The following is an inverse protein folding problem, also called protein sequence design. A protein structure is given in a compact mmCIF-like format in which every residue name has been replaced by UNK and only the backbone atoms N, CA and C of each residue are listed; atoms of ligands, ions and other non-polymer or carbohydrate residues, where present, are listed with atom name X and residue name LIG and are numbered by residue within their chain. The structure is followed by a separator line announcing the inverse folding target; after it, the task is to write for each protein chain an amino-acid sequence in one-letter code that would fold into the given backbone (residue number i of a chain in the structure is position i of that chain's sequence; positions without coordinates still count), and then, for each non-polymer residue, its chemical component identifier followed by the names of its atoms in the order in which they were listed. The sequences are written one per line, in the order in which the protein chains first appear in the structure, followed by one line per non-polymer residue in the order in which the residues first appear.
data_IF_127341008828
#
_entry.id   IF_127341008828
#
_cell.length_a   1.000
_cell.length_b   1.000
_cell.length_c   1.000
_cell.angle_alpha   90.00
_cell.angle_beta   90.00
_cell.angle_gamma   90.00
#
_symmetry.space_group_name_H-M   'P 1'
#
loop_
_entity.id
_entity.type
_entity.pdbx_description
1 polymer ?
#
# COMPACT_ATOMS: atom_id res chain seq x y z
N UNK A 1 17.26 -4.14 69.06
CA UNK A 1 16.47 -5.30 69.11
C UNK A 1 15.14 -5.12 68.97
N UNK A 2 14.61 -5.45 67.83
CA UNK A 2 14.23 -5.95 66.55
C UNK A 2 13.72 -5.26 65.42
N UNK A 3 13.94 -5.61 64.43
CA UNK A 3 13.37 -5.08 62.73
C UNK A 3 11.47 -4.91 63.11
N UNK A 4 11.44 -3.71 62.01
CA UNK A 4 10.53 -4.09 61.37
C UNK A 4 10.31 -3.16 60.21
N UNK A 5 9.85 -4.00 58.86
CA UNK A 5 10.21 -3.41 57.39
C UNK A 5 8.47 -3.49 57.27
N UNK A 6 8.11 -2.64 57.23
CA UNK A 6 6.56 -2.85 55.82
C UNK A 6 6.40 -1.45 55.27
N UNK A 7 6.28 -2.76 54.11
CA UNK A 7 5.78 -2.66 52.91
C UNK A 7 4.63 -1.69 52.45
N UNK A 8 4.17 -1.35 51.40
CA UNK A 8 3.37 -1.00 51.10
C UNK A 8 1.71 -1.08 51.31
N UNK A 9 1.48 0.06 51.54
CA UNK A 9 -0.06 -0.18 51.75
C UNK A 9 -0.86 0.74 50.42
N UNK A 10 -1.82 0.29 49.76
CA UNK A 10 -2.50 0.47 48.67
C UNK A 10 -3.14 1.97 48.60
N UNK A 11 -3.49 2.40 47.56
CA UNK A 11 -3.87 3.66 47.05
C UNK A 11 -5.27 3.07 47.11
N UNK A 12 -6.46 3.53 47.88
CA UNK A 12 -7.28 3.39 48.19
C UNK A 12 -8.40 3.96 46.87
N UNK A 13 -8.96 2.60 46.24
CA UNK A 13 -10.11 2.96 45.62
C UNK A 13 -11.02 3.68 45.99
N UNK A 14 -10.98 4.94 45.15
CA UNK A 14 -12.23 5.75 45.68
C UNK A 14 -13.48 4.85 44.50
N UNK A 15 -14.51 4.45 45.44
CA UNK A 15 -15.38 4.33 44.52
C UNK A 15 -16.53 4.96 44.26
N UNK A 16 -16.25 5.07 42.64
CA UNK A 16 -17.07 6.20 41.80
C UNK A 16 -18.29 4.87 41.63
N UNK A 17 -19.23 5.49 42.47
CA UNK A 17 -20.57 4.51 41.91
C UNK A 17 -20.89 4.57 40.95
N UNK A 18 -21.15 3.83 40.03
CA UNK A 18 -21.32 4.15 38.72
C UNK A 18 -22.97 4.14 38.85
N UNK A 19 -23.78 5.22 38.43
CA UNK A 19 -25.13 6.08 38.47
C UNK A 19 -25.75 4.43 37.72
N UNK A 20 -26.47 3.62 38.67
CA UNK A 20 -27.47 2.88 38.17
C UNK A 20 -28.51 3.00 36.82
N UNK A 21 -28.02 2.78 35.79
CA UNK A 21 -29.06 3.08 35.11
C UNK A 21 -30.34 1.93 34.73
N UNK A 22 -31.24 2.18 35.10
CA UNK A 22 -32.42 1.61 35.74
C UNK A 22 -32.97 1.39 33.52
N UNK A 23 -32.41 0.10 33.23
CA UNK A 23 -32.98 0.02 31.91
C UNK A 23 -34.43 -0.08 32.16
N UNK A 24 -35.24 0.42 31.80
CA UNK A 24 -37.26 0.40 31.85
C UNK A 24 -37.28 -0.99 31.55
N UNK A 25 -37.71 -1.56 32.74
CA UNK A 25 -38.13 -3.09 33.09
C UNK A 25 -39.30 -3.14 31.71
N UNK A 26 -38.72 -4.19 30.84
CA UNK A 26 -39.78 -4.70 29.52
C UNK A 26 -41.20 -5.21 30.04
N UNK A 27 -42.15 -3.72 29.75
CA UNK A 27 -43.46 -4.78 30.21
C UNK A 27 -44.08 -5.17 28.89
N UNK A 28 -44.03 -6.00 28.76
CA UNK A 28 -44.68 -6.99 27.54
C UNK A 28 -46.10 -5.82 26.96
N UNK A 29 -45.44 -5.26 25.83
CA UNK A 29 -46.58 -4.50 24.45
C UNK A 29 -45.40 -3.70 23.31
N UNK A 30 -44.38 -3.81 23.67
CA UNK A 30 -43.53 -3.41 22.27
C UNK A 30 -43.17 -4.02 21.25
N UNK A 31 -43.46 -5.20 21.35
CA UNK A 31 -42.67 -6.33 19.87
C UNK A 31 -43.40 -6.09 18.47
N UNK A 32 -44.97 -5.42 18.62
CA UNK A 32 -45.41 -5.60 17.32
C UNK A 32 -45.73 -4.28 16.50
N UNK A 33 -44.75 -3.05 17.39
CA UNK A 33 -45.06 -1.91 16.74
C UNK A 33 -43.28 -1.83 16.16
N UNK A 34 -42.53 -2.17 17.25
CA UNK A 34 -41.37 -2.85 16.74
C UNK A 34 -40.47 -3.29 15.80
N UNK A 35 -41.45 -4.15 15.51
CA UNK A 35 -40.99 -5.35 14.28
C UNK A 35 -41.86 -4.64 12.89
N UNK A 36 -42.64 -3.73 13.19
CA UNK A 36 -43.25 -3.11 12.43
C UNK A 36 -42.82 -1.92 11.31
N UNK A 37 -42.10 -1.26 12.68
CA UNK A 37 -41.06 -0.03 12.55
C UNK A 37 -39.72 -0.57 11.30
N UNK A 38 -39.17 -1.52 12.18
CA UNK A 38 -37.98 -2.51 11.61
C UNK A 38 -38.14 -2.96 10.06
N UNK A 39 -39.46 -3.61 9.69
CA UNK A 39 -40.00 -4.14 8.00
C UNK A 39 -39.95 -2.65 7.83
N UNK A 40 -40.97 -1.48 7.96
CA UNK A 40 -40.66 -0.42 6.87
C UNK A 40 -39.53 -0.07 7.14
N UNK A 41 -38.98 0.14 7.40
CA UNK A 41 -37.20 0.64 7.38
C UNK A 41 -36.55 -0.26 6.03
N UNK A 42 -36.79 -1.46 6.68
CA UNK A 42 -36.11 -2.28 6.16
C UNK A 42 -36.23 -2.25 4.69
N UNK A 43 -37.73 -2.35 4.30
CA UNK A 43 -38.30 -2.17 2.89
C UNK A 43 -37.77 -0.78 2.33
N UNK A 44 -37.93 -0.09 3.03
CA UNK A 44 -37.18 1.46 2.40
C UNK A 44 -36.28 1.55 2.39
N UNK A 45 -35.00 0.75 2.72
CA UNK A 45 -33.68 1.04 2.89
C UNK A 45 -33.46 -0.19 1.42
N UNK A 46 -34.33 -1.18 0.89
CA UNK A 46 -33.75 -1.87 0.09
C UNK A 46 -34.65 -1.76 -1.11
N UNK A 47 -35.89 -0.60 -0.65
CA UNK A 47 -35.99 0.44 -2.02
C UNK A 47 -34.81 1.56 -2.45
N UNK A 48 -33.98 1.74 -1.49
CA UNK A 48 -32.95 2.73 -1.53
C UNK A 48 -31.73 2.63 -2.18
N UNK A 49 -31.80 0.73 -1.96
CA UNK A 49 -30.08 0.60 -2.32
C UNK A 49 -29.99 0.02 -3.97
N UNK A 50 -29.40 0.58 -4.51
CA UNK A 50 -29.09 0.32 -5.94
C UNK A 50 -28.87 -0.86 -6.62
N UNK A 51 -29.54 -1.72 -7.55
CA UNK A 51 -29.37 -2.91 -8.04
C UNK A 51 -28.40 -2.98 -9.28
N UNK A 52 -28.52 -2.00 -9.69
CA UNK A 52 -27.65 -2.28 -11.19
C UNK A 52 -26.44 -0.72 -10.77
N UNK A 53 -25.09 -1.34 -11.88
CA UNK A 53 -24.34 -0.79 -11.84
C UNK A 53 -24.55 0.55 -12.50
N UNK A 54 -25.63 0.87 -13.28
CA UNK A 54 -25.90 2.50 -13.69
C UNK A 54 -26.79 3.10 -12.55
N UNK A 55 -27.59 2.09 -11.73
CA UNK A 55 -28.28 2.88 -10.49
C UNK A 55 -27.16 3.46 -9.27
N UNK A 56 -26.09 2.76 -9.66
CA UNK A 56 -25.08 2.76 -8.56
C UNK A 56 -24.02 4.58 -9.42
N UNK A 57 -24.15 4.67 -10.71
CA UNK A 57 -23.29 6.00 -11.02
C UNK A 57 -23.94 6.57 -10.77
N UNK A 58 -25.50 6.94 -11.15
CA UNK A 58 -26.08 8.07 -10.55
C UNK A 58 -26.45 8.46 -9.12
N UNK A 59 -26.70 7.51 -8.41
CA UNK A 59 -26.52 7.84 -6.94
C UNK A 59 -25.09 8.42 -6.87
N UNK A 60 -24.17 7.64 -7.32
CA UNK A 60 -22.73 8.62 -7.08
C UNK A 60 -22.65 10.19 -7.52
N UNK A 61 -23.25 10.21 -9.10
CA UNK A 61 -23.31 11.42 -9.36
C UNK A 61 -24.35 12.17 -8.77
N UNK A 62 -25.34 11.93 -8.17
CA UNK A 62 -26.28 12.93 -7.24
C UNK A 62 -25.44 13.32 -5.92
N UNK A 63 -24.71 12.36 -5.35
CA UNK A 63 -23.87 12.43 -4.22
C UNK A 63 -23.07 13.53 -4.63
N UNK A 64 -22.21 13.48 -5.64
CA UNK A 64 -21.20 14.36 -5.89
C UNK A 64 -21.55 15.56 -6.21
N UNK A 65 -22.71 15.71 -7.00
CA UNK A 65 -23.67 17.58 -7.09
C UNK A 65 -23.69 17.71 -5.63
N UNK A 66 -24.40 17.22 -4.64
CA UNK A 66 -24.37 17.43 -3.42
C UNK A 66 -23.73 18.47 -2.64
N UNK A 67 -24.19 19.75 -1.95
CA UNK A 67 -23.16 20.37 -1.27
C UNK A 67 -22.90 19.63 0.01
N UNK A 68 -23.43 18.54 0.67
CA UNK A 68 -23.41 17.63 1.73
C UNK A 68 -22.25 16.92 1.42
N UNK A 69 -21.77 16.64 0.30
CA UNK A 69 -20.66 15.86 0.00
C UNK A 69 -19.30 16.74 0.57
N UNK A 70 -18.22 15.44 1.07
CA UNK A 70 -17.15 16.31 1.36
C UNK A 70 -15.88 16.49 0.10
N UNK A 71 -15.32 17.24 0.08
CA UNK A 71 -14.56 18.37 -0.89
C UNK A 71 -13.89 17.39 -2.24
N UNK A 72 -13.12 15.94 -1.39
CA UNK A 72 -12.79 15.00 -2.20
C UNK A 72 -13.66 14.15 -3.09
N UNK A 73 -15.11 14.46 -2.37
CA UNK A 73 -15.75 13.89 -3.66
C UNK A 73 -17.00 14.86 -4.63
N UNK A 74 -16.82 16.33 -4.49
CA UNK A 74 -17.32 17.05 -4.72
C UNK A 74 -16.93 17.14 -6.19
N UNK A 75 -17.80 17.23 -7.51
CA UNK A 75 -17.82 16.84 -8.75
C UNK A 75 -17.08 15.36 -9.24
N UNK A 76 -16.60 14.60 -8.30
CA UNK A 76 -16.23 13.37 -8.82
C UNK A 76 -17.05 12.07 -8.64
N UNK A 77 -18.03 11.84 -9.28
CA UNK A 77 -18.70 10.75 -9.20
C UNK A 77 -18.06 9.33 -9.08
N UNK A 78 -16.98 8.81 -9.88
CA UNK A 78 -15.93 7.79 -9.89
C UNK A 78 -15.49 7.92 -8.66
N UNK A 79 -15.01 9.20 -7.78
CA UNK A 79 -14.63 8.60 -6.17
C UNK A 79 -15.74 8.26 -5.36
N UNK A 80 -16.62 8.96 -5.51
CA UNK A 80 -17.81 8.35 -4.74
C UNK A 80 -18.36 6.80 -4.91
N UNK A 81 -18.44 6.60 -6.13
CA UNK A 81 -18.48 5.14 -6.90
C UNK A 81 -17.73 4.26 -6.15
N UNK A 82 -16.16 4.47 -6.29
CA UNK A 82 -15.09 3.64 -5.46
C UNK A 82 -15.18 3.63 -4.36
N UNK A 83 -15.14 4.70 -3.58
CA UNK A 83 -15.03 4.73 -1.85
C UNK A 83 -16.72 4.08 -1.37
N UNK A 84 -18.09 4.16 -2.33
CA UNK A 84 -18.86 3.18 -1.72
C UNK A 84 -18.56 1.94 -1.99
N UNK A 85 -17.79 1.05 -3.39
CA UNK A 85 -17.66 -0.14 -3.37
C UNK A 85 -16.55 -0.62 -1.99
N UNK A 86 -15.62 0.11 -1.78
CA UNK A 86 -14.59 -0.04 -1.23
C UNK A 86 -15.38 -0.15 0.55
N UNK A 87 -15.86 0.60 0.75
CA UNK A 87 -17.25 0.78 1.81
C UNK A 87 -18.13 -1.00 2.01
N UNK A 88 -18.71 -1.33 0.86
CA UNK A 88 -19.00 -2.15 0.86
C UNK A 88 -18.34 -3.54 1.00
N UNK A 89 -17.31 -3.64 0.86
CA UNK A 89 -16.03 -4.73 0.59
C UNK A 89 -15.76 -3.94 2.20
N UNK A 90 -16.08 -3.75 3.01
CA UNK A 90 -15.48 -3.18 4.29
C UNK A 90 -16.72 -3.43 5.16
N UNK A 91 -17.75 -4.02 4.63
CA UNK A 91 -19.20 -4.00 5.69
C UNK A 91 -20.05 -3.11 5.71
N UNK A 92 -19.33 -1.89 5.16
CA UNK A 92 -20.45 -0.63 5.04
C UNK A 92 -21.57 -0.95 3.72
N UNK A 93 -22.48 -0.97 4.06
CA UNK A 93 -23.70 -1.43 2.84
C UNK A 93 -23.99 0.53 3.18
N UNK A 94 -23.72 1.20 4.05
CA UNK A 94 -24.88 2.63 3.80
C UNK A 94 -23.76 3.15 2.67
N UNK A 95 -24.06 4.00 1.59
CA UNK A 95 -23.32 4.71 0.57
C UNK A 95 -23.12 6.18 1.42
N UNK A 96 -23.71 6.60 2.12
CA UNK A 96 -24.02 7.96 2.66
C UNK A 96 -22.58 7.47 4.47
N UNK A 97 -22.60 6.28 4.39
CA UNK A 97 -21.87 5.77 5.50
C UNK A 97 -20.29 5.81 5.18
N UNK A 98 -20.38 5.30 3.71
CA UNK A 98 -18.70 4.80 3.66
C UNK A 98 -18.67 6.03 3.20
N UNK A 99 -19.01 7.32 2.28
CA UNK A 99 -18.67 8.68 1.70
C UNK A 99 -18.46 9.39 3.42
N UNK A 100 -18.88 9.21 4.59
CA UNK A 100 -18.23 10.15 5.49
C UNK A 100 -17.21 8.72 5.82
N UNK A 101 -17.07 8.02 5.98
CA UNK A 101 -16.01 7.24 6.80
C UNK A 101 -14.74 6.58 5.74
N UNK A 102 -14.42 7.28 4.62
CA UNK A 102 -13.57 6.48 3.94
C UNK A 102 -13.13 8.13 3.49
N UNK A 103 -11.78 8.23 3.71
CA UNK A 103 -10.91 9.37 2.54
C UNK A 103 -10.40 9.18 1.82
N UNK A 104 -10.51 9.82 0.71
CA UNK A 104 -9.24 9.79 -0.92
C UNK A 104 -8.23 11.04 -0.59
N UNK A 105 -7.09 9.96 0.39
CA UNK A 105 -5.68 10.91 0.15
C UNK A 105 -4.65 10.35 -0.90
N UNK A 106 -3.77 11.40 -1.51
CA UNK A 106 -3.29 10.84 -2.60
C UNK A 106 -3.53 9.87 -3.63
N UNK A 107 -4.69 9.90 -3.64
CA UNK A 107 -5.57 9.11 -4.80
C UNK A 107 -5.85 7.39 -4.32
N UNK A 108 -5.80 7.27 -3.07
CA UNK A 108 -6.12 5.99 -2.14
C UNK A 108 -7.20 5.82 -1.39
N UNK A 109 -8.06 5.06 -1.22
CA UNK A 109 -9.46 5.28 -0.71
C UNK A 109 -8.34 4.64 1.21
N UNK A 110 -8.83 5.48 1.58
CA UNK A 110 -8.64 5.45 3.23
C UNK A 110 -9.60 5.13 4.28
N UNK A 111 -9.43 4.77 5.21
CA UNK A 111 -10.55 4.84 6.47
C UNK A 111 -10.23 5.70 7.75
N UNK A 112 -11.09 6.44 8.11
CA UNK A 112 -10.85 7.22 9.35
C UNK A 112 -10.63 6.12 10.75
N UNK A 113 -9.51 6.13 11.67
CA UNK A 113 -9.05 5.83 12.69
C UNK A 113 -10.78 5.24 13.52
N UNK A 114 -11.44 6.05 13.70
CA UNK A 114 -12.47 5.51 14.72
C UNK A 114 -13.39 4.38 13.41
N UNK A 115 -13.26 4.21 12.42
CA UNK A 115 -14.23 3.81 11.43
C UNK A 115 -13.45 2.09 11.16
N UNK A 116 -12.03 2.12 11.36
CA UNK A 116 -11.30 1.31 11.64
C UNK A 116 -11.43 -0.01 12.73
N UNK A 117 -11.67 0.95 13.83
CA UNK A 117 -12.29 0.30 15.01
C UNK A 117 -13.59 -0.26 14.96
N UNK A 118 -14.40 0.22 14.96
CA UNK A 118 -15.57 -0.21 14.40
C UNK A 118 -15.85 -1.14 13.90
N UNK A 119 -15.00 -1.06 12.46
CA UNK A 119 -15.02 -2.64 10.99
C UNK A 119 -14.23 -3.74 12.56
N UNK A 120 -12.89 -3.18 13.10
CA UNK A 120 -12.61 -4.60 13.85
C UNK A 120 -13.61 -5.18 14.79
N UNK A 121 -13.92 -4.48 15.39
CA UNK A 121 -15.17 -4.47 16.86
C UNK A 121 -16.76 -5.52 16.22
N UNK A 122 -16.84 -4.94 14.80
CA UNK A 122 -17.79 -5.98 14.25
C UNK A 122 -17.66 -7.04 14.28
N UNK A 123 -16.36 -7.32 14.25
CA UNK A 123 -15.60 -8.86 13.78
C UNK A 123 -16.05 -9.65 14.78
N UNK A 124 -16.60 -11.00 14.10
CA UNK A 124 -16.42 -12.18 15.28
C UNK A 124 -15.63 -12.45 15.59
N UNK A 125 -14.53 -12.04 15.62
CA UNK A 125 -13.39 -13.15 16.20
C UNK A 125 -12.90 -11.77 17.41
N UNK A 126 -14.06 -10.75 17.41
CA UNK A 126 -13.41 -9.26 18.28
C UNK A 126 -13.58 -9.76 19.82
N UNK A 127 -13.05 -9.12 20.77
CA UNK A 127 -13.18 -9.46 22.36
C UNK A 127 -12.86 -8.09 22.90
N UNK A 128 -14.12 -7.24 23.49
CA UNK A 128 -13.76 -6.20 24.22
C UNK A 128 -12.66 -6.67 25.45
N UNK A 129 -12.74 -8.10 26.51
CA UNK A 129 -11.68 -8.13 27.43
C UNK A 129 -10.61 -8.22 26.44
N UNK A 130 -10.30 -8.72 25.62
CA UNK A 130 -8.84 -8.45 24.85
C UNK A 130 -8.45 -7.03 23.86
N UNK A 131 -8.81 -6.14 24.05
CA UNK A 131 -8.77 -5.07 23.71
C UNK A 131 -8.62 -3.74 24.83
N UNK A 132 -7.68 -3.49 24.59
CA UNK A 132 -7.06 -1.88 25.62
C UNK A 132 -6.24 -1.06 24.80
N UNK A 133 -6.73 0.23 25.14
CA UNK A 133 -5.98 1.20 24.86
C UNK A 133 -5.74 2.18 25.93
N UNK A 134 -4.09 2.72 26.39
CA UNK A 134 -3.98 3.82 27.18
C UNK A 134 -2.25 4.24 27.14
N UNK A 135 -2.52 5.44 27.63
CA UNK A 135 -1.25 6.67 27.08
C UNK A 135 -0.80 6.64 28.62
N UNK A 136 0.66 6.19 28.86
CA UNK A 136 1.48 6.33 29.99
C UNK A 136 2.43 8.20 29.46
N UNK A 137 2.86 8.43 30.74
CA UNK A 137 3.47 9.79 30.63
C UNK A 137 2.94 10.85 30.45
N UNK A 138 3.65 11.82 30.50
CA UNK A 138 3.15 13.52 29.67
C UNK A 138 4.15 14.00 29.11
N UNK A 139 3.57 14.71 28.01
CA UNK A 139 4.22 16.09 27.32
C UNK A 139 5.28 15.46 26.49
N UNK A 140 6.35 15.64 26.74
CA UNK A 140 7.67 14.91 25.55
C UNK A 140 7.87 13.36 25.91
N UNK A 141 7.52 12.42 26.69
CA UNK A 141 7.20 11.44 27.55
C UNK A 141 6.48 10.58 27.01
N UNK A 142 5.02 11.16 26.99
CA UNK A 142 3.91 10.61 26.51
C UNK A 142 4.24 9.32 25.36
N UNK A 143 3.64 8.27 25.71
CA UNK A 143 3.92 6.82 24.50
C UNK A 143 2.66 6.27 25.22
N UNK A 144 1.54 6.20 23.43
CA UNK A 144 0.69 5.66 23.74
C UNK A 144 0.79 4.04 23.46
N UNK A 145 -0.19 3.40 23.56
CA UNK A 145 -0.18 1.80 23.91
C UNK A 145 -1.41 1.25 23.11
N UNK A 146 -1.64 0.20 22.74
CA UNK A 146 -2.37 -0.66 21.86
C UNK A 146 -2.36 -2.15 22.41
N UNK A 147 -3.45 -2.60 22.73
CA UNK A 147 -3.43 -4.02 22.72
C UNK A 147 -4.61 -4.68 22.09
N UNK A 148 -4.42 -5.56 21.53
CA UNK A 148 -5.87 -6.45 20.72
C UNK A 148 -5.38 -7.87 20.34
N UNK A 149 -6.53 -8.69 20.96
CA UNK A 149 -6.00 -10.09 20.20
C UNK A 149 -7.40 -10.88 19.52
N UNK A 150 -6.61 -11.33 18.57
CA UNK A 150 -8.09 -12.11 17.76
C UNK A 150 -8.37 -13.53 18.24
N UNK A 151 -9.59 -13.80 18.43
CA UNK A 151 -10.19 -14.87 18.80
C UNK A 151 -10.13 -15.92 17.66
N UNK A 152 -10.42 -17.38 18.34
CA UNK A 152 -10.33 -17.90 19.70
C UNK A 152 -8.75 -17.75 19.85
N UNK A 153 -7.56 -17.99 18.80
CA UNK A 153 -6.43 -18.64 18.88
C UNK A 153 -5.40 -17.60 18.42
N UNK A 154 -5.17 -16.37 18.07
CA UNK A 154 -4.72 -15.11 17.81
C UNK A 154 -3.58 -14.65 18.98
N UNK A 155 -2.34 -14.68 18.73
CA UNK A 155 -1.78 -13.96 19.80
C UNK A 155 -1.84 -12.19 19.73
N UNK A 156 -1.80 -11.86 21.60
CA UNK A 156 -1.72 -10.72 21.70
C UNK A 156 -1.06 -9.65 20.71
N UNK A 157 -1.54 -8.65 19.85
CA UNK A 157 -0.68 -7.44 19.49
C UNK A 157 -0.15 -6.66 20.45
N UNK A 158 0.61 -6.18 20.55
CA UNK A 158 0.82 -5.04 21.16
C UNK A 158 1.98 -4.01 20.63
N UNK A 159 1.43 -2.84 20.36
CA UNK A 159 2.11 -1.52 19.49
C UNK A 159 2.01 -0.30 20.37
N UNK A 160 2.90 0.60 20.05
CA UNK A 160 3.27 1.31 21.27
C UNK A 160 3.46 2.76 20.06
N UNK A 161 3.71 3.68 20.21
CA UNK A 161 3.48 4.78 19.79
C UNK A 161 4.12 6.14 20.33
N UNK A 162 5.56 6.49 20.77
CA UNK A 162 5.93 7.53 21.57
C UNK A 162 5.92 8.69 20.70
N UNK A 163 5.69 10.25 21.48
CA UNK A 163 5.98 11.48 21.08
C UNK A 163 7.84 11.73 20.66
N UNK A 164 8.98 10.53 20.74
CA UNK A 164 10.15 10.54 19.80
C UNK A 164 10.02 9.40 18.65
N UNK A 165 9.20 8.94 18.72
CA UNK A 165 8.69 7.91 17.52
C UNK A 165 8.05 9.33 16.51
N UNK A 166 7.37 9.71 17.31
CA UNK A 166 6.57 11.18 15.91
C UNK A 166 7.38 12.16 15.96
N UNK A 167 8.45 12.49 16.58
CA UNK A 167 9.53 13.45 16.22
C UNK A 167 10.42 12.53 15.11
N UNK A 168 11.14 11.57 15.30
CA UNK A 168 11.63 10.70 14.28
C UNK A 168 11.11 9.97 12.77
N UNK A 169 9.76 10.56 13.06
CA UNK A 169 8.90 10.26 11.71
C UNK A 169 9.19 11.31 11.27
N UNK A 170 9.20 12.87 11.77
CA UNK A 170 8.97 13.85 10.95
C UNK A 170 7.19 14.71 11.25
N UNK A 171 6.48 14.03 11.96
CA UNK A 171 4.89 14.52 12.45
C UNK A 171 5.41 15.53 12.91
N UNK A 172 6.01 15.86 14.58
CA UNK A 172 5.45 17.03 14.93
C UNK A 172 5.70 18.28 13.71
N UNK A 173 6.45 18.05 13.09
CA UNK A 173 6.60 19.46 11.94
C UNK A 173 5.50 19.76 11.30
N UNK A 174 4.61 19.06 11.03
CA UNK A 174 3.27 19.52 10.31
C UNK A 174 2.18 20.17 11.00
N UNK A 175 2.09 20.75 10.48
CA UNK A 175 0.89 21.83 10.90
C UNK A 175 -0.46 20.81 10.98
N UNK A 176 -1.12 20.96 12.34
CA UNK A 176 -2.24 20.49 12.27
C UNK A 176 -2.34 19.33 13.58
N UNK A 177 -3.12 18.21 13.72
CA UNK A 177 -3.69 17.87 14.92
C UNK A 177 -2.07 17.04 15.51
N UNK A 178 -1.08 16.88 15.15
CA UNK A 178 0.00 16.77 15.49
C UNK A 178 0.11 17.75 16.72
N UNK A 179 0.31 18.88 16.66
CA UNK A 179 0.71 20.06 17.19
C UNK A 179 -0.41 20.27 18.21
N UNK A 180 -2.07 20.13 17.84
CA UNK A 180 -3.08 20.86 18.87
C UNK A 180 -3.83 19.63 19.71
N UNK A 181 -3.43 18.34 18.80
CA UNK A 181 -3.60 17.10 19.52
C UNK A 181 -3.00 16.08 19.49
N UNK A 182 -1.91 15.73 20.46
CA UNK A 182 -0.38 15.02 20.31
C UNK A 182 -0.87 13.44 20.53
N UNK A 183 -2.11 13.87 21.89
CA UNK A 183 -2.06 12.29 22.54
C UNK A 183 -3.66 11.61 21.67
N UNK A 184 -4.38 12.41 20.80
CA UNK A 184 -5.30 11.19 20.41
C UNK A 184 -4.37 10.91 18.70
N UNK A 185 -3.35 11.55 18.51
CA UNK A 185 -2.50 11.16 16.87
C UNK A 185 -1.87 9.94 18.02
N UNK A 186 -1.09 9.85 19.04
CA UNK A 186 -0.21 8.83 19.63
C UNK A 186 -1.05 7.81 19.21
N UNK A 187 -2.38 7.57 20.28
CA UNK A 187 -3.18 7.04 19.82
C UNK A 187 -3.77 6.17 18.69
N UNK A 188 -4.36 6.91 17.93
CA UNK A 188 -4.59 6.92 16.46
C UNK A 188 -3.14 5.92 15.93
N UNK A 189 -2.18 5.91 16.33
CA UNK A 189 -1.02 5.77 15.35
C UNK A 189 -0.70 4.11 15.97
N UNK A 190 -0.74 3.82 17.59
CA UNK A 190 -0.91 2.56 17.90
C UNK A 190 -1.53 1.54 17.68
N UNK A 191 -2.93 2.19 17.57
CA UNK A 191 -4.33 1.72 17.32
C UNK A 191 -4.06 0.97 15.95
N UNK A 192 -3.79 2.02 14.84
CA UNK A 192 -3.49 1.64 13.76
C UNK A 192 -2.38 0.54 12.94
N UNK A 193 -1.66 0.21 13.94
CA UNK A 193 -0.33 -0.91 13.80
C UNK A 193 -1.26 -1.55 14.24
N UNK A 194 -2.01 -1.87 15.44
CA UNK A 194 -2.47 -2.59 16.17
C UNK A 194 -3.87 -3.61 15.56
N UNK A 195 -4.72 -3.07 15.09
CA UNK A 195 -5.46 -3.54 14.46
C UNK A 195 -5.37 -3.88 13.01
N UNK A 196 -4.45 -3.20 11.66
CA UNK A 196 -3.92 -3.95 10.42
C UNK A 196 -3.31 -5.00 10.51
N UNK A 197 -2.28 -5.20 11.42
CA UNK A 197 -1.80 -6.66 12.08
C UNK A 197 -2.45 -7.41 12.45
N UNK A 198 -3.44 -7.40 13.21
CA UNK A 198 -4.06 -8.34 13.85
C UNK A 198 -5.52 -8.77 12.99
N UNK A 199 -6.30 -7.66 12.58
CA UNK A 199 -8.06 -7.93 12.11
C UNK A 199 -7.52 -7.59 10.15
N UNK A 200 -6.26 -8.41 10.08
CA UNK A 200 -6.02 -7.74 8.61
C UNK A 200 -7.18 -8.14 7.43
N UNK A 201 -7.91 -9.41 7.67
CA UNK A 201 -9.04 -9.72 6.64
C UNK A 201 -10.10 -8.92 6.74
N UNK A 202 -10.76 -8.41 7.81
CA UNK A 202 -11.42 -7.10 8.13
C UNK A 202 -11.16 -6.16 7.26
N UNK A 203 -10.09 -5.58 7.39
CA UNK A 203 -9.65 -4.14 6.81
C UNK A 203 -9.30 -4.28 5.61
N UNK A 204 -8.96 -5.41 4.91
CA UNK A 204 -8.06 -5.54 3.76
C UNK A 204 -7.26 -4.98 3.23
N UNK A 205 -6.07 -4.72 4.04
CA UNK A 205 -5.13 -3.95 3.93
C UNK A 205 -5.71 -2.17 3.55
N UNK A 206 -6.39 -1.76 3.95
CA UNK A 206 -6.82 0.23 3.77
C UNK A 206 -6.14 0.21 4.63
N UNK A 207 -5.43 1.07 5.03
CA UNK A 207 -4.89 2.43 5.28
C UNK A 207 -5.48 3.24 6.33
N UNK A 208 -5.12 3.54 7.47
CA UNK A 208 -4.98 4.41 8.08
C UNK A 208 -5.82 6.11 7.64
N UNK A 209 -6.87 6.87 7.86
CA UNK A 209 -6.25 8.36 6.82
C UNK A 209 -5.56 9.16 7.29
N UNK A 210 -5.82 8.97 8.65
CA UNK A 210 -4.28 10.25 9.34
C UNK A 210 -3.15 9.57 9.46
N UNK A 211 -2.63 8.16 9.00
CA UNK A 211 -1.38 7.82 8.69
C UNK A 211 -1.03 8.47 6.83
N UNK A 212 -1.90 7.97 6.02
CA UNK A 212 -1.89 8.47 5.00
C UNK A 212 -1.83 9.86 4.72
N UNK A 213 -2.42 10.62 5.34
CA UNK A 213 -2.26 12.66 5.08
C UNK A 213 -0.72 12.60 5.72
N UNK A 214 0.02 11.69 6.50
CA UNK A 214 1.21 12.30 6.60
C UNK A 214 2.17 12.22 5.41
N UNK A 215 1.55 11.48 4.67
CA UNK A 215 2.69 11.08 3.66
C UNK A 215 2.82 12.00 2.68
N UNK A 216 3.89 12.60 2.20
CA UNK A 216 3.92 13.64 1.83
C UNK A 216 3.71 12.76 0.37
N UNK A 217 2.66 13.06 -0.77
CA UNK A 217 3.08 12.38 -1.84
C UNK A 217 4.12 12.72 -2.73
N UNK A 218 4.53 11.77 -3.30
CA UNK A 218 5.89 11.81 -4.27
C UNK A 218 5.89 12.51 -5.22
N UNK A 219 6.32 13.66 -5.52
CA UNK A 219 6.16 14.83 -6.93
C UNK A 219 6.85 14.31 -8.15
N UNK A 220 5.80 13.09 -8.09
CA UNK A 220 5.78 12.25 -9.53
C UNK A 220 4.79 12.07 -10.64
N UNK A 221 5.00 12.56 -11.05
CA UNK A 221 3.95 13.47 -11.95
C UNK A 221 2.20 13.86 -11.74
N UNK A 222 2.47 14.89 -12.06
CA UNK A 222 1.00 15.86 -11.91
C UNK A 222 -0.03 14.43 -12.89
N UNK A 223 -0.97 13.68 -12.01
CA UNK A 223 -2.19 13.31 -12.68
C UNK A 223 -2.80 14.64 -13.35
N UNK A 224 -3.11 14.87 -14.83
CA UNK A 224 -3.29 15.74 -15.50
C UNK A 224 -4.95 15.50 -14.74
N UNK A 225 -5.27 16.60 -14.25
CA UNK A 225 -6.92 16.59 -14.01
C UNK A 225 -7.65 17.39 -15.66
N UNK A 226 -8.25 16.06 -16.62
CA UNK A 226 -8.80 16.41 -17.83
C UNK A 226 -9.27 17.74 -17.77
N UNK A 227 -9.34 19.05 -18.11
CA UNK A 227 -10.13 20.03 -18.28
C UNK A 227 -11.58 19.33 -18.47
N UNK A 228 -12.63 19.36 -18.09
CA UNK A 228 -14.01 18.83 -18.11
C UNK A 228 -14.49 20.28 -19.12
N UNK A 229 -13.78 20.30 -20.44
CA UNK A 229 -14.69 20.83 -21.57
C UNK A 229 -13.39 21.02 -22.60
N UNK A 230 -13.46 20.00 -23.51
CA UNK A 230 -13.60 20.28 -24.79
C UNK A 230 -13.05 18.57 -25.71
N UNK A 231 -14.26 18.00 -25.88
CA UNK A 231 -14.42 17.19 -27.03
C UNK A 231 -14.75 17.21 -27.91
N UNK A 232 -13.36 17.36 -28.91
CA UNK A 232 -13.25 17.07 -30.42
C UNK A 232 -12.73 16.71 -31.17
N UNK A 233 -11.93 17.29 -30.94
CA UNK A 233 -10.62 18.03 -31.67
C UNK A 233 -8.84 17.17 -31.84
N UNK A 234 -9.33 16.84 -30.82
CA UNK A 234 -7.86 15.75 -30.51
C UNK A 234 -7.64 14.35 -30.72
N UNK A 235 -8.41 13.83 -31.06
CA UNK A 235 -8.84 12.06 -31.57
C UNK A 235 -8.07 11.83 -32.85
N UNK A 236 -7.39 12.99 -33.69
CA UNK A 236 -6.70 12.56 -34.92
C UNK A 236 -5.06 11.98 -34.43
N UNK A 237 -4.87 12.85 -33.45
CA UNK A 237 -3.35 13.32 -33.31
C UNK A 237 -2.64 12.26 -32.60
N UNK A 238 -3.44 11.74 -31.48
CA UNK A 238 -2.78 10.58 -30.62
C UNK A 238 -2.60 9.03 -31.40
N UNK A 239 -2.97 8.76 -32.60
CA UNK A 239 -3.58 7.40 -33.06
C UNK A 239 -1.66 7.46 -34.15
N UNK A 240 -1.87 8.51 -34.54
CA UNK A 240 -0.84 8.63 -35.29
C UNK A 240 0.36 8.16 -34.60
N UNK A 241 1.01 8.81 -33.55
CA UNK A 241 2.00 9.12 -32.23
C UNK A 241 2.34 7.49 -32.03
N UNK A 242 1.11 7.00 -31.50
CA UNK A 242 1.38 5.77 -30.92
C UNK A 242 1.56 4.59 -31.99
N UNK A 243 1.17 4.39 -33.21
CA UNK A 243 1.95 4.04 -34.49
C UNK A 243 2.93 4.30 -34.76
N UNK A 244 3.76 5.15 -34.92
CA UNK A 244 5.44 5.51 -35.28
C UNK A 244 6.14 5.25 -34.33
N UNK A 245 5.96 5.27 -33.31
CA UNK A 245 6.70 4.62 -31.94
C UNK A 245 6.41 2.65 -32.18
N UNK A 246 5.32 2.17 -32.84
CA UNK A 246 5.19 0.88 -32.47
C UNK A 246 5.96 0.40 -34.11
N UNK A 247 5.90 1.02 -35.11
CA UNK A 247 6.90 0.93 -36.54
C UNK A 247 8.41 1.10 -36.14
N UNK A 248 8.62 2.29 -35.48
CA UNK A 248 10.43 2.68 -35.10
C UNK A 248 10.64 1.00 -34.22
N UNK A 249 10.28 0.81 -32.96
CA UNK A 249 10.49 -0.37 -31.99
C UNK A 249 10.43 -1.93 -33.00
N UNK A 250 9.48 -2.31 -33.83
CA UNK A 250 9.71 -2.77 -35.05
C UNK A 250 11.00 -2.79 -36.14
N UNK A 251 11.38 -1.93 -36.22
CA UNK A 251 12.36 -1.54 -37.26
C UNK A 251 13.23 -1.98 -36.57
N UNK A 252 13.84 -1.81 -35.36
CA UNK A 252 15.11 -1.34 -34.75
C UNK A 252 15.26 -3.00 -34.03
N UNK A 253 14.15 -3.77 -34.05
CA UNK A 253 14.53 -5.50 -33.89
C UNK A 253 14.46 -6.01 -35.15
N UNK A 254 14.29 -5.80 -35.96
CA UNK A 254 14.40 -6.22 -37.84
C UNK A 254 15.88 -5.98 -37.60
N UNK A 255 16.07 -4.78 -37.38
CA UNK A 255 18.01 -4.73 -37.97
C UNK A 255 18.97 -5.35 -36.52
N UNK A 256 18.35 -5.56 -35.67
CA UNK A 256 18.75 -6.47 -34.71
C UNK A 256 19.43 -7.77 -34.81
N UNK A 257 18.20 -8.47 -35.97
CA UNK A 257 17.92 -9.49 -36.62
C UNK A 257 18.87 -9.92 -37.53
N UNK A 258 18.79 -8.68 -38.49
CA UNK A 258 19.65 -8.92 -39.27
C UNK A 258 21.30 -8.35 -39.12
N UNK A 259 21.59 -7.84 -37.81
CA UNK A 259 23.12 -7.86 -37.74
C UNK A 259 23.52 -8.97 -37.18
N UNK A 260 22.24 -9.52 -36.32
CA UNK A 260 23.06 -10.89 -36.21
C UNK A 260 23.34 -12.20 -36.62
N UNK A 261 22.35 -11.97 -38.06
CA UNK A 261 22.53 -12.90 -39.10
C UNK A 261 23.47 -12.33 -40.35
N UNK A 262 24.22 -11.35 -39.84
CA UNK A 262 25.85 -11.07 -40.41
C UNK A 262 26.65 -11.54 -39.57
N UNK A 263 26.18 -11.44 -38.60
CA UNK A 263 27.40 -11.96 -37.74
C UNK A 263 27.38 -13.40 -37.86
N UNK A 264 26.51 -14.01 -37.61
CA UNK A 264 26.05 -15.49 -37.63
C UNK A 264 27.18 -16.07 -38.85
N UNK A 265 26.63 -15.29 -40.67
CA UNK A 265 27.36 -15.89 -41.67
C UNK A 265 28.77 -15.51 -41.89
N UNK A 266 28.78 -14.22 -41.16
CA UNK A 266 30.49 -13.73 -41.09
C UNK A 266 31.10 -14.73 -40.19
N UNK A 267 30.91 -15.22 -39.18
CA UNK A 267 31.31 -16.73 -37.92
C UNK A 267 31.84 -18.30 -38.89
N UNK A 268 30.47 -17.94 -39.81
CA UNK A 268 30.52 -19.37 -40.60
C UNK A 268 31.74 -19.32 -41.89
N UNK A 269 32.01 -17.82 -42.39
CA UNK A 269 32.73 -17.75 -43.58
C UNK A 269 34.38 -17.90 -42.99
N UNK A 270 34.30 -17.80 -41.58
CA UNK A 270 36.23 -17.67 -40.93
C UNK A 270 36.29 -19.30 -40.19
N UNK A 271 35.67 -20.05 -40.19
CA UNK A 271 36.12 -21.26 -39.92
C UNK A 271 36.91 -22.34 -40.47
N UNK A 272 37.75 -21.78 -41.36
CA UNK A 272 38.78 -22.74 -42.04
C UNK A 272 40.23 -21.95 -41.80
N UNK A 273 40.48 -21.81 -40.49
CA UNK A 273 42.07 -21.78 -40.40
C UNK A 273 42.49 -22.55 -38.61
N UNK A 274 43.42 -23.30 -38.76
CA UNK A 274 43.73 -23.42 -37.60
C UNK A 274 43.70 -23.01 -36.01
N UNK A 275 43.61 -23.92 -35.17
CA UNK A 275 43.75 -23.36 -33.98
C UNK A 275 45.67 -22.62 -33.71
N UNK A 276 45.56 -21.59 -32.99
CA UNK A 276 46.95 -21.68 -32.27
C UNK A 276 46.60 -20.53 -30.84
N UNK A 277 47.01 -20.89 -29.96
CA UNK A 277 47.20 -20.83 -28.68
C UNK A 277 46.97 -19.27 -28.51
N UNK A 278 46.52 -18.52 -27.78
CA UNK A 278 47.02 -17.03 -27.42
C UNK A 278 47.11 -15.59 -28.51
N UNK A 279 46.18 -14.83 -27.97
CA UNK A 279 46.51 -13.22 -28.76
C UNK A 279 46.21 -13.07 -30.87
N UNK A 280 44.91 -12.78 -30.86
CA UNK A 280 44.83 -12.41 -32.19
C UNK A 280 45.93 -11.48 -32.32
N UNK A 281 46.19 -11.17 -34.04
CA UNK A 281 47.29 -10.26 -34.46
C UNK A 281 47.26 -8.95 -33.92
N UNK A 282 48.06 -8.73 -32.85
CA UNK A 282 47.85 -6.84 -32.37
C UNK A 282 47.82 -6.98 -30.87
N UNK A 283 47.55 -8.47 -29.89
CA UNK A 283 47.49 -7.92 -28.63
C UNK A 283 46.80 -7.25 -28.18
N UNK A 284 45.59 -7.23 -28.96
CA UNK A 284 44.05 -6.86 -28.56
C UNK A 284 42.95 -7.15 -27.64
N UNK A 285 42.99 -7.26 -26.78
CA UNK A 285 41.65 -8.50 -26.21
C UNK A 285 40.29 -8.58 -26.91
N UNK A 286 39.94 -8.87 -27.17
CA UNK A 286 38.59 -9.80 -28.16
C UNK A 286 37.29 -10.04 -27.31
N UNK A 287 36.52 -9.63 -27.90
CA UNK A 287 35.33 -10.01 -27.29
C UNK A 287 34.78 -11.17 -27.07
N UNK A 288 35.21 -12.33 -28.14
CA UNK A 288 35.06 -13.90 -27.61
C UNK A 288 35.82 -13.79 -26.60
N UNK A 289 37.30 -13.59 -26.17
CA UNK A 289 38.15 -13.85 -25.94
C UNK A 289 37.32 -13.60 -23.50
N UNK A 290 36.87 -12.31 -23.80
CA UNK A 290 36.30 -11.93 -22.25
C UNK A 290 35.04 -12.83 -22.06
N UNK A 291 33.82 -12.78 -22.94
CA UNK A 291 32.90 -14.08 -22.67
C UNK A 291 33.32 -15.43 -22.77
N UNK A 292 34.34 -16.09 -23.15
CA UNK A 292 34.85 -17.45 -22.51
C UNK A 292 35.28 -16.95 -21.31
N UNK A 293 36.02 -16.26 -20.67
CA UNK A 293 36.42 -16.03 -19.22
C UNK A 293 35.68 -16.08 -18.29
N UNK A 294 34.40 -15.23 -18.68
CA UNK A 294 32.89 -15.34 -17.87
C UNK A 294 32.53 -16.83 -18.28
N UNK A 295 32.73 -17.48 -18.88
CA UNK A 295 31.62 -18.79 -18.47
C UNK A 295 32.45 -19.68 -18.22
N UNK A 296 33.90 -19.66 -18.06
CA UNK A 296 35.08 -20.52 -17.08
C UNK A 296 34.70 -19.69 -15.76
N UNK A 297 34.44 -18.82 -15.38
CA UNK A 297 34.65 -18.26 -13.94
C UNK A 297 33.61 -18.76 -12.87
N UNK A 298 34.23 -19.22 -12.18
CA UNK A 298 33.27 -20.36 -11.04
C UNK A 298 33.45 -19.56 -9.38
N UNK A 299 33.68 -18.39 -9.32
CA UNK A 299 33.88 -17.44 -8.34
C UNK A 299 33.33 -15.94 -8.50
N UNK A 300 32.78 -15.57 -7.56
CA UNK A 300 32.49 -13.82 -7.95
C UNK A 300 33.94 -13.04 -8.01
N UNK A 301 35.02 -13.78 -7.72
CA UNK A 301 35.88 -12.62 -7.51
C UNK A 301 36.55 -13.06 -9.31
N UNK A 302 36.41 -14.03 -9.78
CA UNK A 302 36.80 -14.50 -10.99
C UNK A 302 35.80 -13.49 -12.19
N UNK A 303 34.44 -13.48 -11.52
CA UNK A 303 33.72 -12.42 -12.42
C UNK A 303 33.75 -11.50 -12.33
N UNK A 304 34.16 -10.91 -11.45
CA UNK A 304 35.14 -9.19 -11.40
C UNK A 304 36.16 -9.26 -12.28
N UNK A 305 37.22 -9.97 -12.08
CA UNK A 305 38.22 -9.92 -12.80
C UNK A 305 37.94 -10.25 -14.62
N UNK A 306 36.97 -11.07 -14.93
CA UNK A 306 36.75 -11.04 -16.62
C UNK A 306 35.70 -9.86 -17.02
N UNK A 307 34.75 -9.40 -15.74
CA UNK A 307 34.73 -7.56 -16.21
C UNK A 307 35.40 -7.12 -16.92
N UNK A 308 36.55 -6.93 -15.47
CA UNK A 308 37.61 -5.90 -15.73
C UNK A 308 38.07 -5.83 -17.58
N UNK A 309 38.12 -7.24 -17.51
CA UNK A 309 38.44 -7.12 -19.50
C UNK A 309 37.84 -6.38 -20.43
N UNK A 310 36.23 -6.39 -20.25
CA UNK A 310 35.70 -5.75 -20.92
C UNK A 310 35.55 -4.42 -21.13
N UNK A 311 36.85 -3.36 -20.37
CA UNK A 311 37.49 -2.29 -20.84
C UNK A 311 37.96 -1.86 -21.77
N UNK A 312 38.86 -3.16 -22.48
CA UNK A 312 39.52 -3.15 -23.19
C UNK A 312 38.88 -3.84 -25.22
N UNK A 313 37.87 -3.92 -24.49
CA UNK A 313 36.77 -4.34 -26.13
C UNK A 313 36.17 -3.24 -26.41
N UNK A 314 35.50 -2.85 -27.95
CA UNK A 314 34.90 -2.08 -28.53
C UNK A 314 33.62 -1.88 -27.41
N UNK A 315 33.59 -0.57 -27.48
CA UNK A 315 31.97 -0.18 -27.07
C UNK A 315 30.80 -0.64 -27.83
N UNK A 316 30.94 -1.18 -29.18
CA UNK A 316 29.92 -2.18 -29.88
C UNK A 316 29.43 -3.33 -29.15
N UNK A 317 30.48 -3.59 -28.71
CA UNK A 317 30.70 -5.11 -27.89
C UNK A 317 29.99 -5.80 -27.08
N UNK A 318 30.05 -4.41 -26.04
CA UNK A 318 29.78 -4.31 -24.55
C UNK A 318 28.32 -4.99 -24.21
N UNK A 319 27.15 -4.74 -24.78
CA UNK A 319 25.80 -5.45 -25.20
C UNK A 319 25.87 -7.10 -25.09
N UNK A 320 27.07 -7.35 -25.73
CA UNK A 320 27.43 -9.25 -25.97
C UNK A 320 27.64 -9.88 -24.05
N UNK A 321 28.90 -8.71 -24.12
CA UNK A 321 29.88 -8.84 -22.51
C UNK A 321 28.82 -9.06 -21.99
N UNK A 322 28.03 -8.01 -21.48
CA UNK A 322 27.13 -7.75 -20.65
C UNK A 322 26.15 -9.05 -20.31
N UNK A 323 25.51 -9.50 -21.60
CA UNK A 323 24.75 -10.75 -21.46
C UNK A 323 25.31 -11.88 -21.18
N UNK A 324 26.60 -11.86 -21.42
CA UNK A 324 27.26 -13.22 -21.28
C UNK A 324 27.13 -13.44 -19.50
N UNK A 325 27.82 -12.00 -18.74
CA UNK A 325 27.45 -12.18 -17.39
C UNK A 325 26.79 -11.75 -16.91
N UNK A 326 25.75 -11.44 -17.20
CA UNK A 326 24.06 -11.98 -16.79
C UNK A 326 23.53 -13.36 -16.54
N UNK A 327 23.86 -14.25 -17.79
CA UNK A 327 23.61 -15.29 -17.89
C UNK A 327 24.25 -16.04 -16.57
N UNK A 328 25.60 -15.87 -16.73
CA UNK A 328 26.67 -16.80 -15.81
C UNK A 328 26.38 -16.38 -14.31
N UNK A 329 25.86 -15.14 -13.78
CA UNK A 329 25.72 -14.65 -12.29
C UNK A 329 24.53 -15.53 -12.17
N UNK A 330 23.55 -15.50 -12.93
CA UNK A 330 22.07 -16.48 -12.80
C UNK A 330 22.80 -17.93 -12.38
N UNK A 331 23.49 -18.44 -13.46
CA UNK A 331 23.80 -19.80 -13.47
C UNK A 331 24.54 -20.23 -11.59
N UNK A 332 25.11 -19.13 -11.21
CA UNK A 332 26.29 -19.53 -10.16
C UNK A 332 24.97 -19.19 -8.81
N UNK A 333 24.60 -18.27 -9.07
CA UNK A 333 22.72 -17.95 -7.80
C UNK A 333 22.12 -19.30 -7.85
N UNK A 334 21.81 -19.90 -8.78
CA UNK A 334 20.93 -21.34 -9.06
C UNK A 334 21.80 -22.57 -8.48
N UNK A 335 22.93 -22.80 -8.32
CA UNK A 335 24.38 -23.40 -7.74
C UNK A 335 24.32 -23.45 -6.41
N UNK A 336 24.08 -22.11 -5.77
CA UNK A 336 24.25 -21.95 -4.33
C UNK A 336 23.20 -22.14 -3.75
N UNK A 337 21.83 -22.13 -3.94
CA UNK A 337 21.02 -22.64 -3.28
C UNK A 337 21.06 -24.45 -3.26
#
# INVERSE_FOLDING_TARGET
MTTDTQTAEAVQQQNLQEPEFHAPTETGTASGVELATNEVRNQFMQAMTPRTFDDVWRMSDMIAQSDLAPKDYKGKPGNVMIAWQTGVELGITSPLQAIQNIAVINGRPTIWGDMMLAICRAAPAWSEADFAEWIEGEGAQMVAHCTVRRRPNGNVAHYTFSMADAKDAGLLGKQGPWQQYPKRMLQMRARGFALRDTFTPELKGIRMAEEERDITPEAGQPVQQAPANGGQQQRAGTASRVGDKLAQRRQKSQQRRQAQEVYETTAETKADAPSSEGAGPGGEITCAYVCEQIKKATTRDEMAEAIDLARHVPESDHGVVNEAYKARLAELKTSAQ
#
